data_IF_699463458600
#
_entry.id   IF_699463458600
#
_cell.length_a   1.000
_cell.length_b   1.000
_cell.length_c   1.000
_cell.angle_alpha   90.00
_cell.angle_beta   90.00
_cell.angle_gamma   90.00
#
_symmetry.space_group_name_H-M   'P 1'
#
loop_
_entity.id
_entity.type
_entity.pdbx_description
1 polymer ?
#
# COMPACT_ATOMS: atom_id res chain seq x y z
N UNK A 1 0.46 -20.18 -28.17
CA UNK A 1 0.49 -18.24 -27.78
C UNK A 1 0.42 -17.72 -29.10
N UNK A 2 -0.58 -16.52 -29.28
CA UNK A 2 -0.88 -16.19 -30.42
C UNK A 2 0.15 -14.44 -29.90
N UNK A 3 0.80 -14.36 -30.37
CA UNK A 3 1.91 -12.88 -30.76
C UNK A 3 1.06 -12.17 -30.95
N UNK A 4 0.93 -10.98 -30.07
CA UNK A 4 0.19 -9.87 -30.41
C UNK A 4 1.36 -8.39 -31.75
N UNK A 5 1.39 -9.18 -32.92
CA UNK A 5 2.70 -8.86 -33.55
C UNK A 5 2.43 -7.08 -33.58
N UNK A 6 0.79 -6.81 -33.57
CA UNK A 6 0.47 -5.38 -34.22
C UNK A 6 0.76 -4.38 -33.14
N UNK A 7 1.37 -4.67 -32.11
CA UNK A 7 1.06 -3.48 -30.89
C UNK A 7 2.24 -2.45 -31.16
N UNK A 8 3.60 -3.00 -31.76
CA UNK A 8 4.74 -1.92 -31.89
C UNK A 8 4.14 -1.17 -33.08
N UNK A 9 3.39 -1.56 -33.98
CA UNK A 9 3.14 -0.60 -35.15
C UNK A 9 2.13 0.29 -34.86
N UNK A 10 1.39 0.80 -33.54
CA UNK A 10 0.59 1.42 -33.47
C UNK A 10 1.06 2.93 -33.20
N UNK A 11 0.36 3.76 -33.27
CA UNK A 11 0.59 5.08 -32.78
C UNK A 11 1.09 5.20 -31.09
N UNK A 12 1.63 5.98 -30.85
CA UNK A 12 2.41 6.16 -29.46
C UNK A 12 1.14 6.45 -28.56
N UNK A 13 0.28 7.26 -29.11
CA UNK A 13 -0.86 7.62 -28.11
C UNK A 13 -1.67 6.49 -28.16
N UNK A 14 -1.72 5.20 -28.80
CA UNK A 14 -3.00 4.00 -28.52
C UNK A 14 -2.26 3.20 -27.47
N UNK A 15 -0.36 3.10 -27.76
CA UNK A 15 0.49 2.07 -26.67
C UNK A 15 0.02 2.90 -25.61
N UNK A 16 0.23 3.98 -25.52
CA UNK A 16 0.29 4.18 -23.96
C UNK A 16 -1.27 4.17 -23.26
N UNK A 17 -2.20 4.24 -24.08
CA UNK A 17 -4.25 4.37 -23.76
C UNK A 17 -3.94 2.65 -23.68
N UNK A 18 -3.28 1.96 -24.04
CA UNK A 18 -3.63 0.36 -24.08
C UNK A 18 -2.60 0.48 -22.59
N UNK A 19 -1.39 0.31 -22.50
CA UNK A 19 -0.82 0.34 -21.44
C UNK A 19 -2.04 1.04 -20.09
N UNK A 20 -2.23 2.28 -20.12
CA UNK A 20 -3.01 3.18 -19.31
C UNK A 20 -3.93 2.08 -18.90
N UNK A 21 -4.68 1.60 -19.34
CA UNK A 21 -6.13 0.55 -19.70
C UNK A 21 -5.64 -0.65 -19.05
N UNK A 22 -4.52 -1.02 -19.59
CA UNK A 22 -3.72 -2.58 -18.69
C UNK A 22 -3.43 -2.25 -17.32
N UNK A 23 -3.65 -1.22 -16.52
CA UNK A 23 -3.18 -0.99 -15.32
C UNK A 23 -4.86 -0.84 -14.42
N UNK A 24 -4.80 -1.68 -13.12
CA UNK A 24 -5.83 -1.34 -12.43
C UNK A 24 -6.46 0.21 -12.11
N UNK A 25 -7.59 0.35 -12.39
CA UNK A 25 -8.70 1.79 -12.46
C UNK A 25 -8.51 2.08 -10.60
N UNK A 26 -8.26 0.78 -10.09
CA UNK A 26 -7.84 1.75 -8.16
C UNK A 26 -7.41 0.41 -7.71
N UNK A 27 -6.15 0.55 -6.88
CA UNK A 27 -5.67 -0.05 -6.35
C UNK A 27 -5.93 -1.45 -5.27
N UNK A 28 -5.74 -3.07 -5.02
CA UNK A 28 -6.85 -3.91 -4.40
C UNK A 28 -6.95 -3.50 -3.02
N UNK A 29 -7.62 -3.49 -2.64
CA UNK A 29 -7.80 -3.67 -1.15
C UNK A 29 -7.68 -5.23 -0.64
N UNK A 30 -7.04 -4.68 0.64
CA UNK A 30 -6.15 -5.69 1.23
C UNK A 30 -6.49 -6.39 2.16
N UNK A 31 -6.48 -6.97 3.03
CA UNK A 31 -6.55 -7.44 4.21
C UNK A 31 -5.11 -7.28 5.49
N UNK A 32 -4.62 -6.72 6.38
CA UNK A 32 -3.28 -6.86 6.89
C UNK A 32 -3.80 -7.14 8.50
N UNK A 33 -2.91 -8.16 8.57
CA UNK A 33 -3.09 -8.89 10.07
C UNK A 33 -2.48 -7.26 10.94
N UNK A 34 -3.17 -7.33 12.10
CA UNK A 34 -2.67 -6.64 13.24
C UNK A 34 -1.87 -7.47 14.37
N UNK A 35 -0.89 -6.89 14.52
CA UNK A 35 0.16 -7.39 15.28
C UNK A 35 0.77 -6.76 16.40
N UNK A 36 0.83 -7.27 17.98
CA UNK A 36 1.20 -6.68 19.28
C UNK A 36 2.39 -5.92 19.51
N UNK A 37 2.78 -5.30 18.26
CA UNK A 37 3.74 -4.05 18.15
C UNK A 37 2.92 -2.83 18.23
N UNK A 38 1.75 -2.42 18.04
CA UNK A 38 1.21 -1.13 17.77
C UNK A 38 1.48 -0.58 18.06
N UNK A 39 1.64 0.66 17.81
CA UNK A 39 2.49 1.88 18.11
C UNK A 39 1.45 3.17 17.77
N UNK A 40 0.44 2.37 16.99
CA UNK A 40 -0.55 3.35 16.70
C UNK A 40 -1.66 3.89 17.24
N UNK A 41 -1.64 3.51 19.03
CA UNK A 41 -2.53 3.90 20.00
C UNK A 41 -1.79 4.53 20.42
N UNK A 42 -1.59 6.10 20.41
CA UNK A 42 -0.67 6.80 21.07
C UNK A 42 -1.21 7.46 23.26
N UNK A 43 -0.77 7.13 23.80
CA UNK A 43 -1.51 8.03 25.24
C UNK A 43 -1.35 9.46 24.66
N UNK A 44 -2.56 9.94 24.93
CA UNK A 44 -2.78 11.54 24.72
C UNK A 44 -2.12 11.85 25.68
N UNK A 45 -0.91 12.56 24.76
CA UNK A 45 -0.17 14.09 26.58
C UNK A 45 -1.80 14.73 26.88
N UNK A 46 -1.50 14.42 28.27
CA UNK A 46 -2.41 14.99 29.41
C UNK A 46 -2.09 16.78 29.20
N UNK A 47 -3.09 17.65 29.34
CA UNK A 47 -2.85 19.39 28.98
C UNK A 47 -2.13 19.53 30.31
N UNK A 48 -1.17 19.87 29.93
CA UNK A 48 -0.21 20.67 31.23
C UNK A 48 -0.97 21.88 31.68
N UNK A 49 -0.80 20.85 33.30
CA UNK A 49 -1.88 22.17 34.10
C UNK A 49 -3.65 21.61 34.77
N UNK A 50 -3.90 20.50 34.06
CA UNK A 50 -4.89 19.48 34.76
C UNK A 50 -4.36 18.02 35.06
N UNK A 51 -4.40 18.71 36.60
CA UNK A 51 -4.38 17.01 37.41
C UNK A 51 -5.54 16.11 37.04
N UNK A 52 -5.57 15.66 36.05
CA UNK A 52 -6.80 14.54 35.56
C UNK A 52 -6.26 13.44 36.09
N UNK A 53 -7.20 12.59 36.95
CA UNK A 53 -6.29 11.53 37.93
C UNK A 53 -6.77 10.06 37.29
N UNK A 54 -5.06 10.05 37.69
CA UNK A 54 -3.78 9.04 37.59
C UNK A 54 -4.76 7.62 37.20
N UNK A 55 -5.57 7.44 36.02
CA UNK A 55 -5.85 6.09 36.09
C UNK A 55 -6.72 5.65 34.76
N UNK A 56 -7.50 6.25 33.60
CA UNK A 56 -7.63 6.25 32.81
C UNK A 56 -7.05 5.35 31.55
N UNK A 57 -6.66 4.33 31.57
CA UNK A 57 -5.49 3.66 30.42
C UNK A 57 -6.84 3.33 29.32
N UNK A 58 -8.07 4.16 29.29
CA UNK A 58 -8.80 4.61 28.30
C UNK A 58 -8.88 5.03 26.78
N UNK A 59 -7.69 6.48 27.37
CA UNK A 59 -7.84 7.47 26.65
C UNK A 59 -6.39 7.14 25.43
N UNK A 60 -6.39 6.09 24.75
CA UNK A 60 -5.87 5.98 23.86
C UNK A 60 -6.06 6.76 22.71
N UNK A 61 -5.18 7.43 21.83
CA UNK A 61 -5.93 8.36 20.52
C UNK A 61 -4.86 7.37 19.25
N UNK A 62 -6.09 7.28 18.28
CA UNK A 62 -5.84 6.27 16.98
C UNK A 62 -5.15 7.56 16.05
N UNK A 63 -3.80 6.79 15.61
CA UNK A 63 -3.14 7.39 14.75
C UNK A 63 -3.03 6.87 13.27
N UNK A 64 -3.72 6.76 12.40
CA UNK A 64 -3.62 6.98 10.89
C UNK A 64 -1.98 6.47 10.32
N UNK A 65 -1.51 7.72 10.84
CA UNK A 65 0.04 7.93 10.12
C UNK A 65 1.33 7.35 10.56
N UNK A 66 0.82 6.40 11.66
CA UNK A 66 1.62 5.05 11.82
C UNK A 66 1.39 3.09 11.48
N UNK A 67 -0.31 3.98 10.29
CA UNK A 67 -0.50 2.64 10.31
C UNK A 67 0.64 1.69 8.97
N UNK A 68 1.03 0.33 9.17
CA UNK A 68 2.07 -0.07 8.89
C UNK A 68 1.77 0.00 7.15
N UNK A 69 3.15 0.16 6.36
CA UNK A 69 2.87 0.22 5.12
C UNK A 69 2.64 -1.33 4.61
N UNK A 70 1.98 -1.17 3.54
CA UNK A 70 1.24 -2.35 3.04
C UNK A 70 2.42 -3.13 1.66
N UNK A 71 2.23 -4.33 1.71
CA UNK A 71 3.38 -4.86 0.12
C UNK A 71 2.24 -5.10 -0.61
N UNK A 72 2.52 -4.71 -2.11
CA UNK A 72 1.20 -5.23 -3.14
C UNK A 72 2.12 -6.03 -3.75
N UNK A 73 2.00 -7.35 -4.08
CA UNK A 73 2.65 -7.86 -5.50
C UNK A 73 2.32 -7.65 -6.57
N UNK A 74 2.75 -7.27 -7.82
CA UNK A 74 2.68 -6.26 -9.14
C UNK A 74 2.52 -7.53 -9.73
N UNK A 75 1.77 -8.22 -10.97
CA UNK A 75 1.87 -9.66 -11.55
C UNK A 75 2.93 -9.13 -12.40
N UNK A 76 3.60 -8.37 -12.44
CA UNK A 76 4.55 -8.01 -13.61
C UNK A 76 5.84 -7.18 -13.37
N UNK A 77 7.11 -7.69 -13.37
CA UNK A 77 8.25 -6.92 -12.70
C UNK A 77 8.72 -6.15 -13.56
N UNK A 78 8.67 -4.62 -12.87
CA UNK A 78 9.00 -3.66 -13.82
C UNK A 78 10.26 -3.34 -15.11
N UNK A 79 11.52 -4.56 -14.35
CA UNK A 79 11.96 -5.00 -15.18
C UNK A 79 12.13 -5.57 -16.75
N UNK A 80 11.29 -6.14 -16.71
CA UNK A 80 10.62 -7.49 -18.02
C UNK A 80 9.80 -6.33 -18.97
N UNK A 81 8.94 -5.18 -18.62
CA UNK A 81 8.72 -4.26 -19.56
C UNK A 81 9.18 -3.21 -20.10
N UNK A 82 8.97 -3.04 -21.60
CA UNK A 82 9.68 -2.39 -22.43
C UNK A 82 9.69 -0.77 -21.78
N UNK A 83 10.48 0.17 -22.18
CA UNK A 83 10.32 1.59 -21.56
C UNK A 83 9.12 2.74 -21.62
N UNK A 84 8.52 2.06 -22.49
CA UNK A 84 6.79 2.91 -22.30
C UNK A 84 6.33 2.42 -21.08
N UNK A 85 5.96 1.39 -21.26
CA UNK A 85 5.10 0.80 -19.98
C UNK A 85 5.38 0.58 -19.01
N UNK A 86 6.76 0.76 -18.38
CA UNK A 86 7.64 0.98 -17.66
C UNK A 86 7.39 3.18 -16.93
N UNK A 87 6.78 3.61 -17.63
CA UNK A 87 7.22 5.18 -17.57
C UNK A 87 5.59 5.08 -17.54
N UNK A 88 4.31 4.40 -18.00
CA UNK A 88 3.08 4.43 -17.65
C UNK A 88 2.49 3.96 -16.30
N UNK A 89 3.57 2.84 -15.94
CA UNK A 89 3.34 2.38 -14.41
C UNK A 89 4.07 3.03 -13.56
N UNK A 90 5.36 3.89 -13.29
CA UNK A 90 5.51 4.90 -12.31
C UNK A 90 4.65 6.11 -12.38
N UNK A 91 4.08 6.57 -13.34
CA UNK A 91 3.29 7.34 -13.29
C UNK A 91 2.00 6.89 -12.74
N UNK A 92 1.21 6.34 -13.14
CA UNK A 92 0.14 5.31 -12.17
C UNK A 92 0.30 5.35 -10.78
N UNK A 93 1.76 4.46 -10.60
CA UNK A 93 2.14 4.78 -9.34
C UNK A 93 2.38 5.51 -8.09
N UNK A 94 2.73 6.53 -9.07
CA UNK A 94 2.90 8.17 -8.50
C UNK A 94 1.56 8.78 -8.10
N UNK A 95 0.78 8.80 -8.92
CA UNK A 95 -0.42 9.34 -8.88
C UNK A 95 -1.74 8.80 -7.29
N UNK A 96 -1.45 7.22 -7.11
CA UNK A 96 -2.17 6.47 -6.46
C UNK A 96 -0.95 7.06 -4.67
N UNK A 97 -0.09 7.36 -4.46
CA UNK A 97 1.04 7.54 -3.51
C UNK A 97 1.40 5.92 -3.03
N UNK A 98 1.56 4.85 -4.58
CA UNK A 98 2.42 3.99 -4.52
C UNK A 98 4.13 4.22 -4.37
N UNK A 99 4.40 3.38 -3.55
CA UNK A 99 6.31 3.37 -4.03
C UNK A 99 6.35 1.94 -4.52
N UNK A 100 7.57 2.22 -5.48
CA UNK A 100 7.92 0.90 -6.40
C UNK A 100 9.51 1.04 -5.96
N UNK A 101 9.76 0.17 -5.32
CA UNK A 101 11.48 -0.17 -5.22
C UNK A 101 12.38 -0.55 -6.25
N UNK A 102 12.93 0.47 -6.63
CA UNK A 102 13.95 0.40 -7.67
C UNK A 102 15.33 -0.86 -7.82
N UNK A 103 15.10 -1.53 -6.59
CA UNK A 103 16.37 -1.75 -6.21
C UNK A 103 16.46 -3.40 -6.36
N UNK A 104 16.42 -3.99 -7.55
CA UNK A 104 16.64 -5.26 -7.73
C UNK A 104 16.92 -6.18 -6.73
N UNK A 105 17.56 -5.68 -6.11
CA UNK A 105 17.83 -7.16 -4.26
C UNK A 105 17.19 -7.10 -3.40
N UNK A 106 16.47 -6.41 -3.42
CA UNK A 106 14.93 -5.54 -2.11
C UNK A 106 14.03 -6.57 -2.33
N UNK A 107 13.92 -7.41 -4.06
CA UNK A 107 12.65 -7.90 -4.43
C UNK A 107 13.19 -9.08 -4.75
N UNK A 108 13.37 -10.47 -4.51
CA UNK A 108 13.84 -11.47 -5.16
C UNK A 108 12.62 -12.29 -6.05
N UNK A 109 12.55 -12.11 -6.85
CA UNK A 109 11.67 -12.61 -7.74
C UNK A 109 10.24 -11.60 -7.67
N UNK A 110 9.93 -10.84 -6.92
CA UNK A 110 8.88 -10.53 -7.18
C UNK A 110 8.72 -8.64 -7.23
N UNK A 111 8.02 -8.28 -7.93
CA UNK A 111 7.73 -6.53 -7.99
C UNK A 111 7.08 -6.48 -6.90
N UNK A 112 7.62 -5.79 -5.88
CA UNK A 112 6.56 -5.45 -4.39
C UNK A 112 6.35 -4.30 -4.71
N UNK A 113 4.88 -2.96 -4.51
CA UNK A 113 5.10 -2.26 -4.68
C UNK A 113 4.36 -2.01 -2.82
N UNK A 114 4.57 -0.42 -2.44
CA UNK A 114 4.28 -0.36 -1.38
C UNK A 114 3.72 1.04 -1.41
N UNK A 115 2.60 0.77 -0.23
CA UNK A 115 1.26 2.14 -0.22
C UNK A 115 1.07 2.46 1.25
N UNK A 116 0.38 2.85 1.55
CA UNK A 116 -0.28 3.30 3.12
C UNK A 116 -1.67 2.65 2.96
N UNK A 117 -2.03 2.03 4.39
CA UNK A 117 -3.12 1.42 4.83
C UNK A 117 -4.31 2.55 4.31
N UNK A 118 -5.24 2.28 3.19
CA UNK A 118 -6.86 3.25 3.15
C UNK A 118 -7.26 2.96 4.10
N UNK A 119 -8.21 3.37 5.06
CA UNK A 119 -8.96 2.85 6.18
C UNK A 119 -10.79 2.59 5.48
N UNK A 120 -11.00 3.09 4.13
CA UNK A 120 -12.20 3.34 3.48
C UNK A 120 -12.37 2.29 2.71
N UNK A 121 -11.07 1.26 2.56
CA UNK A 121 -11.06 0.45 1.74
C UNK A 121 -10.29 -0.88 1.92
N UNK A 122 -9.39 -0.56 2.70
CA UNK A 122 -8.75 -1.44 3.45
C UNK A 122 -8.83 -2.35 4.78
N UNK A 123 -9.38 -3.70 5.00
CA UNK A 123 -9.42 -4.75 5.82
C UNK A 123 -8.60 -4.80 7.10
N UNK A 124 -8.42 -4.21 8.58
CA UNK A 124 -7.17 -5.07 9.47
C UNK A 124 -8.27 -6.10 10.53
N UNK A 125 -7.27 -7.39 9.86
CA UNK A 125 -7.41 -7.97 10.75
C UNK A 125 -6.79 -8.81 12.19
N UNK A 126 -7.96 -8.33 13.13
CA UNK A 126 -7.50 -8.64 14.51
C UNK A 126 -7.22 -10.35 14.47
N UNK A 127 -5.69 -10.51 14.94
CA UNK A 127 -5.42 -11.78 14.98
C UNK A 127 -6.22 -12.10 16.73
N UNK A 128 -6.44 -13.20 17.05
CA UNK A 128 -7.78 -14.06 17.77
C UNK A 128 -6.84 -14.08 19.37
N UNK A 129 -5.65 -13.94 19.98
CA UNK A 129 -4.87 -13.96 21.24
C UNK A 129 -4.65 -12.43 21.38
N UNK A 130 -5.25 -11.20 20.04
CA UNK A 130 -4.81 -10.01 20.36
C UNK A 130 -6.49 -9.07 20.50
N UNK A 131 -7.31 -9.73 20.29
CA UNK A 131 -8.81 -9.47 20.82
C UNK A 131 -8.40 -9.60 22.22
N UNK A 132 -8.31 -10.63 22.97
CA UNK A 132 -8.34 -10.89 24.25
C UNK A 132 -7.54 -9.74 25.18
N UNK A 133 -6.68 -9.22 24.65
CA UNK A 133 -6.09 -8.06 25.26
C UNK A 133 -6.49 -6.88 25.10
N UNK A 134 -7.76 -6.42 23.89
CA UNK A 134 -8.59 -5.42 23.45
C UNK A 134 -9.63 -5.16 25.12
N UNK A 135 -10.01 -6.29 25.59
CA UNK A 135 -11.28 -6.34 26.35
C UNK A 135 -10.77 -6.50 27.86
#
# INVERSE_FOLDING_TARGET
>A
MESFSLFPVLPLELRRMIWSAALPDTDPAVACGWGPQNRFWQRRKGIPGKNEPHEDQSLRRFTSSRLPKIWLELPTQLQFVNREAREVALRWARKDNITIPTNPADSVGKCLAQREVDLERDALFLSTPDLINLM
#
